data_IF_485990627200
#
_entry.id   IF_485990627200
#
_cell.length_a   1.000
_cell.length_b   1.000
_cell.length_c   1.000
_cell.angle_alpha   90.00
_cell.angle_beta   90.00
_cell.angle_gamma   90.00
#
_symmetry.space_group_name_H-M   'P 1'
#
loop_
_entity.id
_entity.type
_entity.pdbx_description
1 polymer ?
#
# COMPACT_ATOMS: atom_id res chain seq x y z
N UNK A 1 -17.00 -14.68 16.41
CA UNK A 1 -16.99 -15.08 14.76
C UNK A 1 -15.74 -14.72 14.34
N UNK A 2 -15.40 -15.45 13.54
CA UNK A 2 -13.95 -15.53 13.11
C UNK A 2 -14.43 -14.91 11.05
N UNK A 3 -13.19 -14.57 10.41
CA UNK A 3 -12.45 -13.99 9.08
C UNK A 3 -11.59 -15.02 8.72
N UNK A 4 -11.25 -15.19 7.83
CA UNK A 4 -9.67 -15.27 7.09
C UNK A 4 -9.74 -14.16 6.01
N UNK A 5 -8.62 -13.27 6.38
CA UNK A 5 -7.75 -12.29 5.22
C UNK A 5 -7.00 -12.82 4.66
N UNK A 6 -7.18 -12.80 2.88
CA UNK A 6 -5.60 -13.63 2.15
C UNK A 6 -4.82 -11.76 1.79
N UNK A 7 -3.60 -11.94 1.92
CA UNK A 7 -2.63 -11.47 1.21
C UNK A 7 -2.18 -11.91 0.14
N UNK A 8 -2.69 -11.79 -0.93
CA UNK A 8 -1.48 -12.85 -2.29
C UNK A 8 -0.65 -11.72 -3.19
N UNK A 9 0.26 -11.74 -2.13
CA UNK A 9 1.35 -11.09 -2.65
C UNK A 9 1.91 -11.78 -4.20
N UNK A 10 2.61 -11.12 -4.95
CA UNK A 10 3.73 -11.63 -6.35
C UNK A 10 4.92 -12.76 -5.52
N UNK A 11 5.34 -12.44 -4.38
CA UNK A 11 6.84 -13.16 -3.62
C UNK A 11 5.78 -14.08 -2.77
N UNK A 12 4.69 -13.77 -1.79
CA UNK A 12 4.50 -14.87 -0.49
C UNK A 12 2.53 -14.55 -0.66
N UNK A 13 2.09 -15.49 -0.28
CA UNK A 13 0.59 -14.94 -0.15
C UNK A 13 0.59 -15.30 1.51
N UNK A 14 0.10 -14.05 2.16
CA UNK A 14 -0.10 -14.44 3.26
C UNK A 14 -1.59 -14.49 4.20
N UNK A 15 -1.99 -15.21 5.21
CA UNK A 15 -3.40 -14.89 5.64
C UNK A 15 -3.32 -15.35 6.99
N UNK A 16 -4.35 -14.78 6.96
CA UNK A 16 -4.43 -14.14 8.89
C UNK A 16 -6.09 -14.93 9.38
N UNK A 17 -6.00 -15.16 10.25
CA UNK A 17 -7.43 -15.63 11.24
C UNK A 17 -7.75 -14.27 11.98
N UNK A 18 -8.76 -13.54 11.83
CA UNK A 18 -8.89 -12.52 12.63
C UNK A 18 -10.30 -12.31 13.24
N UNK A 19 -10.13 -12.07 14.16
CA UNK A 19 -11.97 -11.74 15.84
C UNK A 19 -12.34 -10.57 15.74
N UNK A 20 -13.26 -10.90 16.18
CA UNK A 20 -14.50 -9.72 16.00
C UNK A 20 -14.46 -8.28 16.52
N UNK A 21 -12.96 -7.96 17.07
CA UNK A 21 -12.15 -7.05 17.51
C UNK A 21 -11.09 -6.53 16.55
N UNK A 22 -10.95 -7.26 14.96
CA UNK A 22 -9.86 -7.14 13.99
C UNK A 22 -9.03 -7.48 14.45
N UNK A 23 -8.02 -8.36 15.45
CA UNK A 23 -6.88 -8.76 15.58
C UNK A 23 -6.40 -9.83 14.81
N UNK A 24 -5.41 -9.94 14.32
CA UNK A 24 -4.80 -11.38 13.66
C UNK A 24 -4.24 -12.20 15.15
N UNK A 25 -5.01 -13.07 15.27
CA UNK A 25 -4.97 -14.28 16.37
C UNK A 25 -4.58 -15.30 15.47
N UNK A 26 -4.32 -15.95 14.63
CA UNK A 26 -3.29 -16.50 13.65
C UNK A 26 -2.89 -16.44 12.53
N UNK A 27 -1.45 -16.34 12.06
CA UNK A 27 -0.83 -15.54 10.57
C UNK A 27 -0.03 -17.11 9.99
N UNK A 28 -0.21 -17.42 9.15
CA UNK A 28 0.52 -17.90 8.07
C UNK A 28 1.00 -17.82 6.91
N UNK A 29 1.96 -17.95 6.51
CA UNK A 29 2.35 -17.83 4.73
C UNK A 29 3.17 -18.88 3.98
N UNK A 30 2.76 -18.82 2.62
CA UNK A 30 3.54 -19.46 1.70
C UNK A 30 4.10 -18.78 0.47
N UNK A 31 5.48 -19.10 0.16
CA UNK A 31 5.94 -18.75 -1.21
C UNK A 31 5.04 -18.82 -2.02
N UNK A 32 4.74 -17.25 -3.30
CA UNK A 32 3.29 -17.11 -4.39
C UNK A 32 4.16 -18.45 -5.37
N UNK A 33 5.26 -18.51 -5.40
CA UNK A 33 6.38 -19.32 -6.90
C UNK A 33 5.36 -18.49 -7.98
N UNK A 34 5.57 -17.72 -8.58
CA UNK A 34 4.84 -16.89 -9.49
C UNK A 34 5.34 -17.92 -10.82
N UNK A 35 5.12 -18.50 -12.07
CA UNK A 35 4.86 -19.18 -13.10
C UNK A 35 3.97 -20.29 -13.13
N UNK A 36 3.84 -20.55 -12.07
CA UNK A 36 3.29 -22.01 -12.03
C UNK A 36 1.47 -21.95 -12.02
N UNK A 37 1.11 -23.00 -12.48
CA UNK A 37 -0.42 -22.91 -12.83
C UNK A 37 -1.16 -22.44 -11.78
N UNK A 38 -2.09 -21.25 -12.08
CA UNK A 38 -2.88 -20.23 -11.31
C UNK A 38 -3.63 -21.34 -10.05
N UNK A 39 -3.91 -22.81 -10.65
CA UNK A 39 -4.62 -23.47 -9.59
C UNK A 39 -3.73 -24.12 -8.45
N UNK A 40 -2.52 -24.00 -8.81
CA UNK A 40 -1.81 -24.26 -7.29
C UNK A 40 -1.47 -23.13 -6.60
N UNK A 41 -1.93 -21.77 -6.95
CA UNK A 41 -2.17 -20.63 -5.91
C UNK A 41 -3.26 -21.02 -5.19
N UNK A 42 -4.30 -21.10 -5.58
CA UNK A 42 -5.70 -22.00 -5.19
C UNK A 42 -5.71 -22.68 -4.16
N UNK A 43 -4.80 -23.69 -4.34
CA UNK A 43 -4.52 -24.88 -3.57
C UNK A 43 -4.07 -23.99 -2.55
N UNK A 44 -2.62 -23.24 -2.16
CA UNK A 44 -1.78 -22.86 -1.61
C UNK A 44 -2.68 -22.37 -0.58
N UNK A 45 -3.92 -21.28 -1.36
CA UNK A 45 -4.69 -20.27 -0.41
C UNK A 45 -5.95 -21.02 0.31
N UNK A 46 -6.38 -22.25 0.14
CA UNK A 46 -6.94 -23.42 0.45
C UNK A 46 -6.35 -24.38 1.39
N UNK A 47 -5.29 -24.69 1.24
CA UNK A 47 -4.19 -25.03 2.64
C UNK A 47 -3.70 -24.11 3.44
N UNK A 48 -3.83 -22.92 3.22
CA UNK A 48 -3.50 -21.88 4.33
C UNK A 48 -4.65 -21.56 5.46
N UNK A 49 -6.02 -21.37 4.76
CA UNK A 49 -7.13 -21.31 5.29
C UNK A 49 -7.22 -22.73 5.90
N UNK A 50 -7.15 -23.75 5.99
CA UNK A 50 -7.23 -24.91 6.69
C UNK A 50 -6.49 -24.90 7.81
N UNK A 51 -5.28 -24.79 7.51
CA UNK A 51 -3.84 -24.55 8.37
C UNK A 51 -4.74 -23.96 9.70
N UNK A 52 -4.76 -22.49 9.36
CA UNK A 52 -4.98 -21.54 10.23
C UNK A 52 -6.33 -21.70 11.33
N UNK A 53 -7.47 -22.48 10.58
CA UNK A 53 -8.84 -23.10 11.15
C UNK A 53 -7.97 -24.35 12.30
N UNK A 54 -7.32 -25.10 11.81
CA UNK A 54 -6.73 -26.09 12.53
C UNK A 54 -5.52 -26.00 13.88
N UNK A 55 -5.21 -24.73 13.33
CA UNK A 55 -4.12 -24.38 14.90
C UNK A 55 -4.89 -23.81 15.48
N UNK A 56 -5.86 -22.92 15.13
CA UNK A 56 -6.55 -22.31 15.97
C UNK A 56 -7.76 -22.80 16.91
N UNK A 57 -8.24 -24.35 16.50
CA UNK A 57 -8.64 -25.56 16.83
C UNK A 57 -10.27 -25.15 16.21
N UNK A 58 -10.81 -24.33 15.48
CA UNK A 58 -12.18 -24.46 14.90
C UNK A 58 -12.15 -25.21 13.75
N UNK A 59 -13.59 -25.31 13.34
CA UNK A 59 -13.38 -25.45 11.70
C UNK A 59 -13.93 -24.38 10.60
N UNK A 60 -13.70 -24.66 9.41
CA UNK A 60 -14.02 -23.67 8.27
C UNK A 60 -16.19 -23.15 8.53
N UNK A 61 -16.74 -23.87 8.72
CA UNK A 61 -18.32 -23.43 8.95
C UNK A 61 -18.32 -22.38 10.47
N UNK A 62 -17.13 -22.32 11.47
CA UNK A 62 -17.03 -21.28 12.27
C UNK A 62 -16.55 -19.93 11.80
N UNK A 63 -15.88 -20.20 10.42
CA UNK A 63 -15.45 -19.01 9.78
C UNK A 63 -16.81 -18.40 9.15
N UNK A 64 -16.80 -17.14 9.03
CA UNK A 64 -18.23 -15.91 8.64
C UNK A 64 -18.04 -15.68 7.10
N UNK A 65 -16.83 -15.22 7.07
CA UNK A 65 -16.32 -14.91 5.69
C UNK A 65 -14.83 -15.45 5.58
N UNK A 66 -14.42 -15.59 4.35
CA UNK A 66 -12.67 -15.20 3.74
C UNK A 66 -12.78 -14.05 2.41
N UNK A 67 -11.61 -13.04 2.41
CA UNK A 67 -11.67 -11.99 1.35
C UNK A 67 -9.89 -12.39 1.27
N UNK A 68 -10.10 -12.06 0.18
CA UNK A 68 -8.76 -11.72 -0.90
C UNK A 68 -8.71 -10.11 -1.41
N UNK A 69 -6.73 -10.13 -0.75
CA UNK A 69 -6.11 -9.19 -1.76
C UNK A 69 -5.46 -9.40 -2.21
N UNK A 70 -5.62 -8.59 -3.44
CA UNK A 70 -5.05 -9.60 -4.63
C UNK A 70 -4.42 -8.05 -5.70
N UNK A 71 -2.89 -8.19 -6.08
CA UNK A 71 -2.61 -6.77 -6.99
C UNK A 71 -3.68 -7.24 -8.44
N UNK A 72 -3.15 -6.04 -8.99
CA UNK A 72 -4.17 -5.93 -9.88
C UNK A 72 -6.07 -5.41 -10.40
N UNK A 73 -6.14 -5.57 -11.28
CA UNK A 73 -7.82 -5.21 -10.95
C UNK A 73 -8.63 -6.43 -11.03
N UNK A 74 -9.79 -6.39 -9.98
CA UNK A 74 -10.34 -7.69 -9.43
C UNK A 74 -11.88 -6.94 -9.91
N UNK A 75 -12.86 -7.95 -10.00
CA UNK A 75 -14.19 -8.27 -9.80
C UNK A 75 -14.87 -8.92 -8.87
N UNK A 76 -15.27 -8.50 -7.20
CA UNK A 76 -15.73 -9.08 -6.82
C UNK A 76 -17.42 -9.60 -7.48
N UNK A 77 -17.74 -9.13 -7.96
CA UNK A 77 -19.18 -9.67 -8.54
C UNK A 77 -19.17 -11.17 -9.15
N UNK A 78 -17.88 -11.19 -9.98
CA UNK A 78 -17.69 -12.38 -10.53
C UNK A 78 -16.82 -13.35 -9.73
N UNK A 79 -16.02 -12.80 -9.19
CA UNK A 79 -14.51 -13.33 -8.47
C UNK A 79 -13.40 -13.72 -8.97
N UNK A 80 -13.97 -12.92 -9.79
CA UNK A 80 -12.25 -12.87 -10.92
C UNK A 80 -11.13 -11.21 -10.63
N UNK A 81 -10.26 -12.23 -10.68
CA UNK A 81 -8.76 -11.41 -11.19
C UNK A 81 -9.01 -11.22 -13.03
N UNK A 82 -9.14 -9.97 -12.96
CA UNK A 82 -9.55 -9.53 -14.34
C UNK A 82 -8.60 -9.63 -14.97
N UNK A 83 -7.55 -9.04 -14.31
CA UNK A 83 -5.71 -8.77 -14.75
C UNK A 83 -5.33 -8.53 -13.63
N UNK A 84 -4.13 -9.32 -13.46
CA UNK A 84 -2.78 -8.64 -12.35
C UNK A 84 -1.58 -9.02 -13.77
N UNK A 85 -0.26 -8.02 -13.17
CA UNK A 85 0.78 -7.99 -13.96
C UNK A 85 1.81 -8.80 -13.44
N UNK A 86 1.98 -9.15 -11.83
CA UNK A 86 2.80 -9.95 -11.33
C UNK A 86 2.17 -11.17 -11.10
N UNK A 87 1.48 -11.87 -11.23
CA UNK A 87 0.70 -12.80 -11.14
C UNK A 87 0.15 -13.92 -12.20
N UNK A 88 0.38 -13.41 -13.36
CA UNK A 88 0.02 -13.67 -15.03
C UNK A 88 -1.30 -14.43 -14.84
N UNK A 89 -2.35 -13.94 -13.94
CA UNK A 89 -3.84 -13.65 -14.01
C UNK A 89 -4.35 -12.97 -15.27
N UNK A 90 -5.29 -13.18 -15.99
CA UNK A 90 -6.44 -13.27 -16.85
C UNK A 90 -7.62 -13.55 -17.16
N UNK A 91 -8.65 -12.38 -16.38
CA UNK A 91 -9.61 -13.35 -16.53
C UNK A 91 -10.18 -14.52 -15.39
N UNK A 92 -9.31 -14.72 -14.74
CA UNK A 92 -9.03 -15.99 -13.73
C UNK A 92 -10.12 -16.00 -12.25
N UNK A 93 -11.19 -16.96 -12.33
CA UNK A 93 -12.16 -17.24 -11.32
C UNK A 93 -11.70 -17.46 -10.21
N UNK A 94 -10.58 -17.32 -9.30
CA UNK A 94 -10.49 -17.32 -8.26
C UNK A 94 -11.58 -17.80 -7.00
N UNK A 95 -12.37 -16.80 -7.15
CA UNK A 95 -13.17 -17.05 -5.57
C UNK A 95 -14.02 -18.59 -6.27
N UNK A 96 -14.61 -18.31 -7.24
CA UNK A 96 -15.04 -20.15 -8.20
C UNK A 96 -14.28 -21.49 -7.86
N UNK A 97 -13.01 -21.18 -7.82
CA UNK A 97 -12.02 -22.18 -7.93
C UNK A 97 -11.87 -22.32 -6.45
N UNK A 98 -12.04 -21.46 -5.08
CA UNK A 98 -11.66 -21.42 -4.00
C UNK A 98 -12.86 -22.12 -3.49
N UNK A 99 -13.97 -22.06 -3.56
CA UNK A 99 -15.42 -22.44 -3.41
C UNK A 99 -15.20 -24.36 -3.83
N UNK A 100 -14.81 -24.39 -4.41
CA UNK A 100 -14.26 -25.98 -4.65
C UNK A 100 -13.65 -26.67 -3.56
N UNK A 101 -13.22 -26.14 -3.04
CA UNK A 101 -12.10 -26.69 -2.10
C UNK A 101 -12.62 -26.26 -0.70
N UNK A 102 -13.20 -25.04 -0.20
CA UNK A 102 -13.84 -24.78 0.97
C UNK A 102 -15.27 -24.56 1.08
N UNK A 103 -15.31 -25.04 2.21
CA UNK A 103 -16.58 -24.91 2.65
C UNK A 103 -16.99 -23.46 3.35
N UNK A 104 -17.09 -22.24 3.10
CA UNK A 104 -17.20 -21.09 3.78
C UNK A 104 -17.89 -20.42 2.63
N UNK A 105 -19.14 -19.58 2.88
CA UNK A 105 -20.02 -19.73 2.01
C UNK A 105 -20.10 -18.19 1.58
N UNK A 106 -19.45 -17.09 2.27
CA UNK A 106 -19.44 -15.96 2.29
C UNK A 106 -17.51 -15.60 0.97
N UNK A 107 -17.46 -14.83 -0.08
CA UNK A 107 -16.29 -14.85 -0.31
C UNK A 107 -15.64 -14.04 -0.73
N UNK A 108 -14.77 -12.89 -0.76
CA UNK A 108 -14.78 -11.59 -0.83
C UNK A 108 -13.21 -11.59 -2.15
N UNK A 109 -13.47 -10.62 -2.76
CA UNK A 109 -11.82 -10.02 -3.44
C UNK A 109 -12.10 -8.80 -3.90
N UNK A 110 -10.91 -7.82 -3.23
CA UNK A 110 -10.20 -7.00 -3.80
C UNK A 110 -8.82 -6.52 -3.85
N UNK A 111 -8.57 -4.96 -4.66
CA UNK A 111 -7.54 -5.34 -4.67
C UNK A 111 -6.69 -5.10 -3.51
N UNK A 112 -5.49 -5.06 -3.42
CA UNK A 112 -4.35 -4.71 -2.41
C UNK A 112 -4.42 -3.44 -1.58
N UNK A 113 -4.05 -2.20 -2.48
CA UNK A 113 -4.29 -1.74 -1.89
C UNK A 113 -5.71 -0.68 -1.32
N UNK A 114 -6.09 -1.16 -1.84
CA UNK A 114 -7.57 -0.87 -1.45
C UNK A 114 -8.44 -1.59 -0.30
N UNK A 115 -7.53 -2.82 -0.38
CA UNK A 115 -7.97 -3.63 0.77
C UNK A 115 -7.42 -2.94 2.41
N UNK A 116 -6.03 -3.01 1.84
CA UNK A 116 -5.13 -1.98 3.17
C UNK A 116 -5.66 -1.17 3.35
N UNK A 117 -6.25 0.37 2.24
CA UNK A 117 -6.88 1.31 2.54
C UNK A 117 -8.54 1.07 3.97
N UNK A 118 -9.01 -0.05 2.74
CA UNK A 118 -10.61 -0.50 4.08
C UNK A 118 -9.81 -1.26 5.45
N UNK A 119 -9.16 -2.05 5.60
CA UNK A 119 -8.35 -2.30 6.89
C UNK A 119 -7.80 -0.98 7.71
N UNK A 120 -7.20 -0.08 7.31
CA UNK A 120 -7.16 1.41 7.97
C UNK A 120 -8.39 2.18 8.57
N UNK A 121 -9.09 1.83 7.79
CA UNK A 121 -10.53 2.77 8.01
C UNK A 121 -11.57 1.68 8.54
N UNK A 122 -11.45 0.34 9.16
CA UNK A 122 -12.32 -0.40 9.72
C UNK A 122 -11.72 -0.10 11.52
N UNK A 123 -9.89 -0.51 11.21
CA UNK A 123 -9.32 -1.04 12.21
C UNK A 123 -7.76 -0.25 12.39
N UNK A 124 -7.82 0.81 11.88
CA UNK A 124 -6.20 1.44 11.68
C UNK A 124 -6.29 3.01 11.90
N UNK A 125 -5.57 3.65 10.91
CA UNK A 125 -5.66 4.92 11.25
C UNK A 125 -6.54 6.14 10.82
N UNK A 126 -7.40 5.08 10.22
CA UNK A 126 -8.64 5.70 9.53
C UNK A 126 -9.98 5.78 10.72
N UNK A 127 -9.64 4.64 11.39
CA UNK A 127 -11.29 3.90 11.96
C UNK A 127 -11.99 5.35 12.75
N UNK A 128 -13.00 5.12 12.34
CA UNK A 128 -14.49 6.07 13.18
C UNK A 128 -14.52 7.30 11.97
N UNK A 129 -13.76 7.41 10.96
CA UNK A 129 -13.96 8.57 10.00
C UNK A 129 -15.04 7.85 9.12
N UNK A 130 -15.64 8.94 8.16
CA UNK A 130 -16.91 8.69 7.30
C UNK A 130 -16.17 8.44 5.86
N UNK A 131 -14.75 9.50 5.58
CA UNK A 131 -13.87 9.21 4.62
C UNK A 131 -12.49 9.16 4.58
N UNK A 132 -11.50 8.44 4.07
CA UNK A 132 -10.12 8.78 4.15
C UNK A 132 -9.93 8.15 3.14
N UNK A 133 -8.63 8.89 2.37
CA UNK A 133 -7.26 8.23 1.66
C UNK A 133 -6.09 7.81 2.26
N UNK A 134 -6.18 6.37 1.85
CA UNK A 134 -4.52 5.71 2.06
C UNK A 134 -3.44 5.52 1.02
N UNK A 135 -2.60 5.93 1.19
CA UNK A 135 -1.56 5.74 0.30
C UNK A 135 -0.12 5.25 0.57
N UNK A 136 0.44 4.19 -0.18
CA UNK A 136 1.12 3.66 0.36
C UNK A 136 2.79 3.45 -0.45
N UNK A 137 3.86 3.89 0.24
CA UNK A 137 5.37 4.32 -0.08
C UNK A 137 6.06 2.94 -0.22
N UNK A 138 5.63 2.60 -1.27
CA UNK A 138 6.59 1.24 -1.67
C UNK A 138 7.43 1.06 -2.01
N UNK A 139 7.99 0.24 -3.26
CA UNK A 139 8.43 -0.02 -4.49
C UNK A 139 7.63 0.88 -5.18
N UNK A 140 6.30 1.16 -5.83
CA UNK A 140 5.90 1.86 -6.36
C UNK A 140 4.92 3.36 -5.16
N UNK A 141 3.67 3.70 -5.63
CA UNK A 141 2.57 4.94 -4.69
C UNK A 141 1.27 3.87 -4.95
N UNK A 142 1.34 3.09 -4.13
CA UNK A 142 -0.52 2.73 -4.18
C UNK A 142 -1.29 3.87 -3.43
N UNK A 143 -2.38 3.66 -3.89
CA UNK A 143 -3.85 4.12 -2.78
C UNK A 143 -4.86 3.64 -3.03
N UNK A 144 -5.72 3.82 -1.91
CA UNK A 144 -6.98 3.14 -1.67
C UNK A 144 -7.89 4.28 -1.03
N UNK A 145 -9.24 4.66 -1.46
CA UNK A 145 -10.39 5.73 -0.66
C UNK A 145 -11.37 4.85 -0.85
N UNK A 146 -11.65 5.45 0.50
CA UNK A 146 -12.97 4.99 1.07
C UNK A 146 -13.66 6.43 1.36
N UNK A 147 -14.85 6.19 0.94
CA UNK A 147 -15.72 7.19 1.19
C UNK A 147 -17.22 6.68 1.35
N UNK A 148 -18.12 7.30 2.52
CA UNK A 148 -19.37 7.30 2.76
C UNK A 148 -19.19 5.96 3.18
N UNK A 149 -17.79 4.94 3.94
CA UNK A 149 -17.92 3.99 4.27
C UNK A 149 -17.71 3.13 3.56
N UNK A 150 -17.03 3.11 1.83
CA UNK A 150 -16.93 2.30 0.87
C UNK A 150 -16.29 2.61 0.72
N UNK A 151 -15.29 1.35 -0.35
CA UNK A 151 -14.11 1.80 -0.92
C UNK A 151 -14.80 1.90 -2.44
N UNK A 152 -14.21 3.41 -2.65
CA UNK A 152 -13.90 3.71 -4.08
C UNK A 152 -13.53 2.66 -5.09
N UNK A 153 -14.37 2.09 -6.05
CA UNK A 153 -13.75 1.70 -7.45
C UNK A 153 -13.62 1.85 -7.84
N UNK A 154 -14.49 3.32 -9.01
CA UNK A 154 -15.12 3.51 -10.31
C UNK A 154 -15.81 2.29 -10.63
N UNK A 155 -16.40 3.07 -11.70
CA UNK A 155 -17.34 2.46 -12.86
C UNK A 155 -16.84 0.86 -13.16
N UNK A 156 -15.53 0.50 -13.23
CA UNK A 156 -14.62 -0.66 -13.96
C UNK A 156 -13.61 -1.20 -13.01
N UNK A 157 -13.80 -0.75 -11.83
CA UNK A 157 -12.99 -1.21 -10.75
C UNK A 157 -11.33 -1.50 -10.84
N UNK A 158 -10.91 0.20 -11.23
CA UNK A 158 -9.86 0.40 -11.75
C UNK A 158 -9.72 2.14 -10.94
N UNK A 159 -10.36 2.04 -9.94
CA UNK A 159 -9.75 3.51 -9.37
C UNK A 159 -8.63 3.54 -8.34
N UNK A 160 -8.23 4.19 -7.81
CA UNK A 160 -7.39 4.68 -6.82
C UNK A 160 -6.04 4.01 -7.59
N UNK A 161 -5.37 4.26 -8.55
CA UNK A 161 -4.26 4.34 -9.21
C UNK A 161 -3.51 6.07 -8.84
N UNK A 162 -3.74 6.17 -7.65
CA UNK A 162 -2.93 7.48 -7.01
C UNK A 162 -1.68 7.68 -7.69
N UNK A 163 -1.02 6.73 -7.40
CA UNK A 163 0.49 7.11 -7.87
C UNK A 163 0.59 7.37 -9.60
N UNK A 164 -0.07 7.05 -10.21
CA UNK A 164 -0.50 7.70 -11.55
C UNK A 164 -0.47 9.18 -12.33
N UNK A 165 -1.48 9.52 -11.18
CA UNK A 165 -1.46 10.81 -11.36
C UNK A 165 0.03 11.91 -12.05
N UNK A 166 0.10 12.47 -12.92
CA UNK A 166 0.61 13.72 -13.45
C UNK A 166 0.87 14.34 -12.26
N UNK A 167 2.14 14.63 -11.44
CA UNK A 167 2.58 15.88 -10.95
C UNK A 167 3.40 17.13 -11.39
N UNK A 168 4.33 16.44 -12.67
CA UNK A 168 5.10 17.13 -13.66
C UNK A 168 5.03 16.50 -14.61
N UNK A 169 4.66 17.36 -15.76
CA UNK A 169 4.52 17.33 -17.60
C UNK A 169 5.59 17.38 -18.20
N UNK A 170 5.76 16.26 -18.49
CA UNK A 170 7.79 15.94 -19.31
C UNK A 170 7.99 15.46 -18.05
N UNK A 171 8.01 14.88 -17.01
CA UNK A 171 9.02 14.36 -16.36
C UNK A 171 9.37 13.45 -16.00
N UNK A 172 9.71 12.59 -15.12
CA UNK A 172 10.66 11.28 -14.88
C UNK A 172 9.95 10.09 -15.80
N UNK A 173 10.21 9.48 -16.22
CA UNK A 173 9.54 7.95 -16.95
C UNK A 173 8.95 7.07 -16.21
N UNK A 174 7.26 6.53 -15.98
CA UNK A 174 7.17 5.70 -15.02
C UNK A 174 6.94 4.61 -15.95
N UNK A 175 6.66 3.33 -14.88
CA UNK A 175 6.89 2.50 -15.47
C UNK A 175 5.80 1.57 -16.04
N UNK A 176 4.59 2.56 -15.49
CA UNK A 176 3.38 2.39 -16.69
C UNK A 176 3.32 2.95 -18.31
N UNK A 177 4.48 3.51 -18.67
CA UNK A 177 4.59 3.80 -19.87
C UNK A 177 4.48 5.38 -20.14
N UNK A 178 3.67 6.11 -19.24
CA UNK A 178 4.17 7.80 -19.32
C UNK A 178 5.25 8.46 -18.54
N UNK A 179 5.35 9.44 -18.62
CA UNK A 179 5.96 10.35 -17.59
C UNK A 179 5.49 11.51 -16.77
N UNK A 180 6.34 11.63 -15.71
CA UNK A 180 5.40 12.56 -15.05
C UNK A 180 4.65 12.08 -13.79
N UNK A 181 4.26 10.76 -13.75
CA UNK A 181 3.81 9.85 -12.19
C UNK A 181 3.93 10.99 -10.96
N UNK A 182 3.48 10.54 -10.25
CA UNK A 182 4.00 10.62 -8.36
C UNK A 182 4.52 9.96 -8.17
N UNK A 183 4.45 8.51 -8.47
CA UNK A 183 4.91 7.50 -8.23
C UNK A 183 6.73 7.72 -8.65
N UNK A 184 6.88 7.90 -9.35
CA UNK A 184 8.28 8.10 -10.30
C UNK A 184 9.22 9.18 -9.08
N UNK A 185 8.96 10.09 -8.32
CA UNK A 185 8.87 10.89 -7.34
C UNK A 185 9.06 10.75 -6.19
N UNK A 186 7.80 9.96 -5.82
CA UNK A 186 7.40 10.06 -4.26
C UNK A 186 7.58 8.39 -3.79
N UNK A 187 7.72 7.36 -4.75
CA UNK A 187 7.68 5.79 -3.94
C UNK A 187 9.47 5.41 -3.42
N UNK A 188 9.39 4.59 -2.37
CA UNK A 188 10.95 4.36 -2.13
C UNK A 188 11.74 4.36 -3.46
N UNK A 189 11.59 3.59 -3.83
CA UNK A 189 12.22 3.62 -5.87
C UNK A 189 12.87 5.09 -5.76
N UNK A 190 11.68 5.98 -6.22
CA UNK A 190 12.06 7.12 -6.75
C UNK A 190 12.92 7.87 -5.67
N UNK A 191 12.82 7.87 -4.43
CA UNK A 191 13.93 8.46 -3.39
C UNK A 191 14.92 7.75 -3.46
N UNK A 192 15.13 6.46 -3.98
CA UNK A 192 16.47 5.74 -3.86
C UNK A 192 17.27 6.18 -5.15
N UNK A 193 15.89 6.66 -6.03
CA UNK A 193 16.90 7.11 -7.29
C UNK A 193 17.50 8.52 -7.36
N UNK A 194 16.58 9.46 -6.80
CA UNK A 194 17.27 10.79 -6.35
C UNK A 194 18.43 10.81 -5.80
N UNK A 195 18.43 9.52 -4.31
CA UNK A 195 19.66 9.69 -4.19
C UNK A 195 21.02 9.37 -4.87
N UNK A 196 20.67 8.20 -5.56
CA UNK A 196 21.98 7.74 -6.35
C UNK A 196 22.52 8.97 -7.22
N UNK A 197 21.73 9.71 -7.63
CA UNK A 197 21.90 11.04 -8.82
C UNK A 197 22.67 11.89 -8.10
N UNK A 198 22.00 12.10 -6.54
CA UNK A 198 23.00 13.07 -5.93
C UNK A 198 24.30 12.78 -5.39
N UNK A 199 24.55 11.70 -4.87
CA UNK A 199 25.80 10.89 -4.78
C UNK A 199 26.68 10.81 -6.09
N UNK A 200 25.99 10.56 -7.10
CA UNK A 200 26.94 10.91 -8.15
C UNK A 200 27.61 12.17 -9.08
N UNK A 201 26.19 13.08 -8.64
CA UNK A 201 26.47 15.12 -9.13
C UNK A 201 27.86 14.56 -7.51
N UNK A 202 27.40 14.52 -6.35
CA UNK A 202 28.72 15.10 -5.37
C UNK A 202 30.56 14.67 -5.93
N UNK A 203 30.02 13.40 -6.59
CA UNK A 203 31.56 12.62 -6.88
C UNK A 203 31.93 13.28 -7.77
N UNK A 204 31.24 14.01 -9.19
CA UNK A 204 31.78 14.43 -9.94
C UNK A 204 32.07 15.95 -9.45
N UNK A 205 31.55 16.68 -8.49
CA UNK A 205 31.66 17.79 -8.27
C UNK A 205 33.12 17.80 -7.28
N UNK A 206 33.35 16.77 -6.89
CA UNK A 206 34.34 16.38 -5.43
C UNK A 206 33.77 17.17 -4.04
N UNK A 207 32.32 17.34 -4.29
CA UNK A 207 31.60 17.14 -3.13
C UNK A 207 31.65 16.14 -2.20
N UNK A 208 31.78 16.10 -0.81
CA UNK A 208 31.39 15.11 -0.17
C UNK A 208 30.10 14.92 0.52
N UNK A 209 30.06 14.26 1.02
CA UNK A 209 28.43 13.41 1.31
C UNK A 209 28.45 12.34 1.99
N UNK A 210 27.87 11.97 3.37
CA UNK A 210 27.95 11.01 4.32
C UNK A 210 27.44 10.03 3.83
N UNK A 211 26.24 10.29 2.69
CA UNK A 211 25.42 8.91 1.75
C UNK A 211 26.16 8.18 1.35
N UNK A 212 27.86 8.68 0.68
CA UNK A 212 28.27 7.40 0.61
C UNK A 212 29.43 6.73 1.35
N UNK A 213 29.63 6.94 2.61
CA UNK A 213 29.65 6.22 4.03
C UNK A 213 28.78 5.64 4.01
N UNK A 214 26.93 6.08 4.41
CA UNK A 214 26.03 5.23 4.29
C UNK A 214 25.87 4.16 3.41
N UNK A 215 26.34 4.18 2.17
CA UNK A 215 26.02 3.25 1.50
C UNK A 215 27.11 2.24 1.30
N UNK A 216 28.51 2.46 1.81
CA UNK A 216 29.39 1.68 1.97
C UNK A 216 29.52 0.77 2.91
N UNK A 217 28.82 1.38 4.11
CA UNK A 217 27.99 0.56 5.13
C UNK A 217 26.72 -0.89 5.13
N UNK A 218 26.09 -0.08 4.10
CA UNK A 218 25.09 -1.21 4.19
C UNK A 218 25.12 -1.61 2.62
N UNK A 219 26.50 -1.66 2.27
CA UNK A 219 26.24 -2.46 0.98
C UNK A 219 25.51 -1.97 -0.40
N UNK A 220 24.34 -0.97 -0.42
CA UNK A 220 23.35 -0.24 -1.31
C UNK A 220 22.91 0.56 -0.82
N UNK A 221 22.70 1.66 -1.87
CA UNK A 221 21.44 3.12 -1.41
C UNK A 221 20.21 2.12 -1.49
N UNK A 222 19.57 2.30 -0.19
CA UNK A 222 18.33 2.56 0.15
C UNK A 222 17.27 3.55 0.78
N UNK A 223 15.80 3.21 0.63
CA UNK A 223 15.17 4.21 1.59
C UNK A 223 15.17 5.06 2.34
N UNK A 224 16.14 4.39 3.05
CA UNK A 224 16.79 5.21 4.44
C UNK A 224 17.77 6.14 4.36
N UNK A 225 18.45 6.46 3.10
CA UNK A 225 19.78 6.36 3.15
C UNK A 225 20.24 7.85 3.05
N UNK A 226 19.11 8.70 2.31
CA UNK A 226 18.52 10.25 2.97
C UNK A 226 18.56 10.59 3.30
N UNK A 227 17.49 9.90 4.40
CA UNK A 227 16.62 10.61 5.76
C UNK A 227 17.95 10.45 6.80
N UNK A 228 18.37 9.46 6.65
CA UNK A 228 19.70 9.12 8.08
C UNK A 228 21.26 10.26 7.45
N UNK A 229 21.40 10.69 6.39
CA UNK A 229 22.35 11.59 5.85
C UNK A 229 21.98 12.83 6.02
N UNK A 230 20.31 12.74 6.25
CA UNK A 230 19.86 14.66 6.84
C UNK A 230 20.21 14.53 8.13
N UNK A 231 19.45 13.84 8.81
CA UNK A 231 19.67 13.13 10.42
C UNK A 231 21.21 13.82 10.75
N UNK A 232 21.95 13.02 10.35
CA UNK A 232 23.85 13.48 10.15
C UNK A 232 23.70 15.22 10.06
N UNK A 233 22.96 16.07 9.37
CA UNK A 233 23.15 17.31 9.30
C UNK A 233 24.12 17.55 7.50
N UNK A 234 24.07 16.12 6.66
CA UNK A 234 24.46 16.88 5.30
C UNK A 234 23.92 17.36 4.13
N UNK A 235 24.15 18.38 3.63
CA UNK A 235 23.91 19.15 2.42
C UNK A 235 23.29 18.44 1.55
N UNK A 236 23.61 17.45 1.12
CA UNK A 236 23.32 16.92 -0.66
C UNK A 236 22.39 15.91 -0.07
N UNK A 237 22.08 15.68 1.14
CA UNK A 237 20.99 14.86 1.85
C UNK A 237 19.66 15.34 2.35
N UNK A 238 20.16 16.58 2.39
CA UNK A 238 18.87 17.28 3.13
C UNK A 238 18.45 17.81 1.36
N UNK A 239 19.27 18.14 0.26
CA UNK A 239 18.73 18.41 -0.65
C UNK A 239 17.63 17.50 -1.23
N UNK A 240 18.46 16.25 -1.56
CA UNK A 240 17.30 14.62 -1.59
C UNK A 240 16.34 14.75 -0.99
N UNK A 241 16.28 14.59 0.52
CA UNK A 241 15.13 15.06 1.22
C UNK A 241 13.78 15.87 1.15
N UNK A 242 14.55 17.04 0.73
CA UNK A 242 13.57 18.24 1.28
C UNK A 242 12.90 18.27 -1.28
N UNK A 243 13.67 18.04 -1.97
CA UNK A 243 12.95 17.67 -3.14
C UNK A 243 11.96 16.58 -2.77
N UNK A 244 12.15 15.12 -2.15
CA UNK A 244 11.09 14.62 -2.23
C UNK A 244 9.99 14.61 -1.62
N UNK A 245 10.27 15.09 -0.26
CA UNK A 245 9.10 15.78 0.41
C UNK A 245 8.09 16.92 -0.38
N UNK A 246 8.91 17.56 -1.05
CA UNK A 246 7.80 18.83 -2.01
C UNK A 246 7.03 17.72 -3.11
N UNK A 247 7.69 16.66 -3.70
CA UNK A 247 7.03 16.35 -4.79
C UNK A 247 5.71 14.90 -3.83
N UNK A 248 6.01 14.37 -2.64
CA UNK A 248 5.61 13.88 -1.96
C UNK A 248 4.06 15.14 -1.43
N UNK A 249 4.60 15.92 -0.73
CA UNK A 249 3.39 17.07 -0.66
C UNK A 249 2.28 17.62 -1.32
N UNK A 250 2.76 17.45 -2.76
CA UNK A 250 2.36 18.08 -4.03
C UNK A 250 1.14 17.05 -4.07
N UNK A 251 1.72 15.79 -4.43
CA UNK A 251 0.71 14.44 -4.37
C UNK A 251 0.01 14.54 -3.75
N UNK A 252 -0.11 14.41 -1.98
CA UNK A 252 -1.17 14.56 -1.14
C UNK A 252 -2.04 15.51 -0.90
N UNK A 253 -1.63 16.99 -1.28
CA UNK A 253 -2.38 17.94 -1.52
C UNK A 253 -3.29 17.96 -2.58
N UNK A 254 -3.10 17.35 -4.06
CA UNK A 254 -3.61 16.91 -5.12
C UNK A 254 -5.04 15.86 -4.15
N UNK A 255 -4.36 14.95 -3.66
CA UNK A 255 -5.87 14.04 -3.35
C UNK A 255 -6.35 14.76 -1.99
N UNK A 256 -6.24 15.59 -1.36
CA UNK A 256 -6.81 16.86 -0.36
C UNK A 256 -8.08 16.93 -1.36
N UNK A 257 -6.49 18.23 -2.20
CA UNK A 257 -8.21 18.96 -2.65
C UNK A 257 -9.04 17.91 -3.84
N UNK A 258 -9.01 16.72 -3.98
CA UNK A 258 -10.18 16.33 -5.02
C UNK A 258 -11.18 15.33 -3.78
N UNK A 259 -10.38 14.64 -2.64
CA UNK A 259 -11.50 14.09 -2.02
C UNK A 259 -11.81 14.66 -0.65
N UNK A 260 -11.22 15.54 0.03
CA UNK A 260 -10.99 16.47 0.91
C UNK A 260 -11.78 15.26 2.51
N UNK A 261 -10.93 14.06 2.33
CA UNK A 261 -11.05 13.15 3.31
C UNK A 261 -11.05 13.49 4.79
N UNK A 262 -11.52 13.09 5.48
CA UNK A 262 -11.52 13.38 6.72
C UNK A 262 -9.85 13.08 7.35
N UNK A 263 -9.72 11.84 7.01
CA UNK A 263 -8.41 11.20 7.09
C UNK A 263 -7.11 10.94 5.93
N UNK A 264 -6.61 11.24 5.92
CA UNK A 264 -5.16 10.52 5.20
C UNK A 264 -4.13 9.77 5.83
N UNK A 265 -4.10 8.88 5.50
CA UNK A 265 -2.81 7.91 6.24
C UNK A 265 -1.94 7.18 4.69
N UNK A 266 -1.04 7.53 5.35
CA UNK A 266 0.71 7.25 4.99
C UNK A 266 1.18 5.67 5.27
N UNK A 267 0.79 4.84 4.45
CA UNK A 267 1.71 3.46 4.59
C UNK A 267 2.70 3.10 4.02
N UNK A 268 3.81 2.21 3.24
CA UNK A 268 4.62 1.17 3.02
C UNK A 268 5.93 2.00 3.79
N UNK A 269 7.36 1.28 3.49
CA UNK A 269 8.13 0.88 3.76
C UNK A 269 8.67 2.70 4.30
N UNK A 270 8.58 3.30 3.32
CA UNK A 270 9.05 5.00 3.50
C UNK A 270 8.31 5.68 5.27
N UNK A 271 7.01 5.26 5.09
CA UNK A 271 5.88 5.32 6.57
C UNK A 271 6.79 5.39 8.01
N UNK A 272 8.07 3.98 7.60
CA UNK A 272 8.82 3.86 9.01
C UNK A 272 9.30 4.84 9.31
N UNK A 273 9.66 5.71 8.65
CA UNK A 273 10.70 7.47 9.10
C UNK A 273 9.24 8.05 10.56
N UNK A 274 7.82 7.58 10.32
CA UNK A 274 7.21 8.15 11.52
C UNK A 274 7.05 9.46 11.72
N UNK A 275 6.62 9.96 12.74
CA UNK A 275 6.48 11.31 12.50
C UNK A 275 7.46 12.49 12.29
N UNK A 276 8.79 12.34 12.06
CA UNK A 276 9.45 12.70 11.67
C UNK A 276 9.10 13.10 9.86
N UNK A 277 8.40 12.21 9.04
CA UNK A 277 8.07 12.28 8.26
C UNK A 277 7.17 13.47 8.31
N UNK A 278 6.21 13.16 8.79
CA UNK A 278 4.64 13.91 9.31
C UNK A 278 5.42 15.52 8.89
N UNK A 279 6.43 15.28 10.21
CA UNK A 279 6.94 17.22 10.35
C UNK A 279 7.20 17.94 9.18
N UNK A 280 7.72 16.86 8.25
CA UNK A 280 8.85 17.67 6.86
C UNK A 280 7.73 17.69 6.36
N UNK A 281 6.55 16.61 5.94
CA UNK A 281 5.50 16.79 5.09
C UNK A 281 4.28 17.63 5.03
N UNK A 282 3.77 17.43 6.54
CA UNK A 282 2.64 18.26 6.70
C UNK A 282 2.22 19.60 6.28
N UNK A 283 3.93 20.37 6.66
CA UNK A 283 3.56 21.74 6.55
C UNK A 283 3.85 22.64 4.86
N UNK A 284 4.78 21.87 4.26
CA UNK A 284 4.64 21.48 2.79
C UNK A 284 2.82 21.37 1.96
N UNK A 285 2.66 20.64 2.86
CA UNK A 285 0.60 20.01 2.46
C UNK A 285 -0.11 21.68 2.48
N UNK A 286 -0.14 22.31 3.85
CA UNK A 286 -0.59 23.24 4.02
C UNK A 286 -0.57 24.29 3.23
N UNK A 287 0.75 24.68 2.80
CA UNK A 287 1.26 25.24 2.11
C UNK A 287 0.52 25.13 0.40
N UNK A 288 -0.44 23.97 0.02
CA UNK A 288 -0.66 23.45 -1.05
C UNK A 288 -1.82 23.64 -1.36
N UNK A 289 -2.57 23.19 0.17
CA UNK A 289 -3.99 22.51 0.08
C UNK A 289 -5.12 24.02 -0.04
N UNK A 290 -5.86 23.97 -0.83
CA UNK A 290 -6.82 24.99 -0.63
C UNK A 290 -7.76 25.00 0.36
N UNK A 291 -8.50 26.26 0.77
CA UNK A 291 -9.35 26.70 1.46
C UNK A 291 -8.14 26.05 3.30
N UNK A 292 -6.78 26.14 3.80
CA UNK A 292 -6.22 26.05 4.77
C UNK A 292 -6.20 27.10 5.04
N UNK A 293 -6.92 26.83 6.55
CA UNK A 293 -7.21 27.94 7.78
C UNK A 293 -9.14 28.45 7.61
N UNK A 294 -9.20 27.51 6.72
CA UNK A 294 -11.25 28.41 6.10
C UNK A 294 -11.93 27.53 6.47
N UNK A 295 -11.66 26.43 6.47
CA UNK A 295 -12.25 24.59 6.64
C UNK A 295 -11.46 24.20 7.88
N UNK A 296 -12.28 22.78 8.31
CA UNK A 296 -11.48 21.52 8.89
C UNK A 296 -10.60 20.86 7.69
N UNK A 297 -9.32 20.63 8.91
CA UNK A 297 -8.94 20.32 8.12
C UNK A 297 -8.05 18.75 7.81
N UNK A 298 -8.12 17.76 6.98
CA UNK A 298 -7.70 16.63 6.69
C UNK A 298 -6.86 16.38 7.89
N UNK A 299 -7.11 15.26 8.70
CA UNK A 299 -5.84 14.29 9.32
C UNK A 299 -4.94 13.82 8.79
N UNK A 300 -3.35 14.01 8.57
CA UNK A 300 -2.65 13.02 7.96
C UNK A 300 -1.55 12.61 9.14
N UNK A 301 -1.57 11.29 8.84
CA UNK A 301 -1.47 9.89 10.13
C UNK A 301 -0.38 9.22 9.14
N UNK A 302 0.61 8.23 10.01
CA UNK A 302 0.68 6.94 9.37
C UNK A 302 -0.03 5.94 10.10
N UNK A 303 -0.15 5.03 8.62
CA UNK A 303 -0.84 4.00 8.61
C UNK A 303 -0.26 2.91 9.92
N UNK A 304 -1.35 2.49 10.25
CA UNK A 304 -1.36 1.75 11.64
C UNK A 304 -1.01 0.57 11.81
N UNK A 305 -1.64 -0.07 10.52
CA UNK A 305 -2.01 -1.96 10.74
C UNK A 305 -0.72 -2.35 9.86
N UNK A 306 0.24 -1.34 9.22
CA UNK A 306 1.89 -2.01 8.65
C UNK A 306 0.99 -2.63 7.49
N UNK A 307 2.12 -3.47 7.99
CA UNK A 307 2.12 -4.96 6.88
C UNK A 307 0.76 -6.17 7.22
N UNK A 308 -0.18 -6.23 8.73
CA UNK A 308 -1.06 -6.51 8.55
C UNK A 308 -2.35 -5.96 7.39
N UNK A 309 -2.35 -4.63 7.05
CA UNK A 309 -3.53 -3.91 6.42
C UNK A 309 -3.96 -4.62 5.34
N UNK A 310 -3.18 -5.41 4.70
CA UNK A 310 -4.03 -6.07 3.53
C UNK A 310 -4.52 -7.44 4.24
N UNK A 311 -4.09 -8.19 5.28
CA UNK A 311 -5.22 -9.41 5.72
C UNK A 311 -6.06 -8.82 6.60
N UNK A 312 -5.97 -7.86 7.47
CA UNK A 312 -7.21 -7.49 8.50
C UNK A 312 -7.94 -7.04 7.11
N UNK A 313 -7.79 -5.92 5.96
CA UNK A 313 -8.92 -5.71 5.43
C UNK A 313 -9.14 -6.34 4.26
N UNK A 314 -8.89 -7.27 3.81
CA UNK A 314 -9.50 -8.56 3.43
C UNK A 314 -10.39 -9.15 4.13
N UNK A 315 -9.99 -9.70 5.03
CA UNK A 315 -10.87 -10.53 6.22
C UNK A 315 -12.17 -9.66 6.77
N UNK A 316 -12.16 -8.40 6.13
CA UNK A 316 -13.48 -7.44 6.71
C UNK A 316 -14.24 -6.78 5.66
N UNK A 317 -13.85 -7.43 4.48
CA UNK A 317 -14.76 -7.00 2.81
C UNK A 317 -16.16 -7.41 3.35
N UNK A 318 -16.98 -7.08 2.77
CA UNK A 318 -18.04 -7.61 3.04
C UNK A 318 -18.92 -7.24 3.97
N UNK A 319 -18.33 -6.56 4.75
CA UNK A 319 -19.08 -6.20 6.24
C UNK A 319 -19.75 -4.90 5.67
#
# INVERSE_FOLDING_TARGET
MYRIGIDLGGTNIAAGLVNEKFEIIAKESTPTLVGRPNLEIVRDIAALANKLCTDAGITLREVASLGIASPGIVDDATGCVVYANNLDFRNFPILPELHKLLDIAEMHIENDANAAAWGEAIAGAAKGSKSSVMITLGTGVGGGIVDGGKVYKGFNNAAGELGHIVIRVDGRPCTCGRHGCWEAYSSATGLINMTKEKIEECKQTGRETVMTRLVAEKGKVNGRTAFDGKRLGDAAACEVVDEYIKYLASGIASMINIFQPEVLSIGGGISNEGQYLLDLVIPKVREQQYGTGLVPMTDIRIAQLRNDAGIIGAAVLGM
#
